data_IF_517789475010
#
_entry.id   IF_517789475010
#
_cell.length_a   1.000
_cell.length_b   1.000
_cell.length_c   1.000
_cell.angle_alpha   90.00
_cell.angle_beta   90.00
_cell.angle_gamma   90.00
#
_symmetry.space_group_name_H-M   'P 1'
#
loop_
_entity.id
_entity.type
_entity.pdbx_description
1 polymer ?
#
# COMPACT_ATOMS: atom_id res chain seq x y z
N UNK A 1 8.62 8.51 -13.24
CA UNK A 1 7.70 7.98 -12.29
C UNK A 1 6.70 9.27 -11.52
N UNK A 2 5.52 9.17 -11.69
CA UNK A 2 4.53 9.82 -10.95
C UNK A 2 4.90 9.66 -9.42
N UNK A 3 5.62 10.94 -9.26
CA UNK A 3 5.92 11.23 -7.60
C UNK A 3 4.08 11.66 -6.38
N UNK A 4 4.92 10.63 -5.67
CA UNK A 4 3.72 11.62 -4.72
C UNK A 4 4.29 11.60 -3.13
N UNK A 5 3.88 12.38 -1.94
CA UNK A 5 4.30 12.75 -1.12
C UNK A 5 3.50 11.58 0.07
N UNK A 6 2.71 10.72 -0.96
CA UNK A 6 1.74 10.35 0.02
C UNK A 6 1.68 9.09 -0.62
N UNK A 7 1.92 7.91 0.17
CA UNK A 7 2.14 6.56 -0.32
C UNK A 7 0.70 5.47 -0.36
N UNK A 8 0.67 5.66 -1.85
CA UNK A 8 -0.46 4.50 -2.43
C UNK A 8 -0.23 3.59 -2.00
N UNK A 9 -1.41 2.77 -2.30
CA UNK A 9 -0.93 0.86 -2.48
C UNK A 9 -1.12 0.52 -4.17
N UNK A 10 -1.63 1.49 -4.69
CA UNK A 10 -2.04 1.80 -6.17
C UNK A 10 -0.99 2.54 -6.89
N UNK A 11 0.27 2.01 -7.33
CA UNK A 11 0.90 2.93 -8.03
C UNK A 11 0.46 3.61 -8.93
N UNK A 12 0.66 5.31 -9.00
CA UNK A 12 0.13 6.17 -9.77
C UNK A 12 -0.06 6.06 -11.53
N UNK A 13 1.03 5.39 -11.78
CA UNK A 13 1.44 5.13 -13.11
C UNK A 13 0.26 3.68 -13.67
N UNK A 14 0.39 2.64 -12.39
CA UNK A 14 -0.87 1.84 -13.01
C UNK A 14 -2.59 2.30 -13.12
N UNK A 15 -2.64 3.55 -12.11
CA UNK A 15 -3.97 4.14 -11.99
C UNK A 15 -3.88 4.65 -13.69
N UNK A 16 -3.54 5.40 -13.83
CA UNK A 16 -3.09 6.59 -15.29
C UNK A 16 -3.34 4.64 -16.50
N UNK A 17 -2.64 4.10 -16.43
CA UNK A 17 -2.73 2.54 -17.29
C UNK A 17 -4.20 1.78 -16.95
N UNK A 18 -5.19 1.99 -16.22
CA UNK A 18 -6.18 1.53 -16.07
C UNK A 18 -6.99 2.75 -16.92
N UNK A 19 -6.98 3.84 -17.00
CA UNK A 19 -7.91 4.93 -17.82
C UNK A 19 -6.99 4.99 -18.89
N UNK A 20 -6.41 4.47 -19.61
CA UNK A 20 -5.76 4.16 -20.71
C UNK A 20 -4.98 5.69 -21.26
N UNK A 21 -4.43 6.48 -19.70
CA UNK A 21 -3.54 7.49 -20.30
C UNK A 21 -2.32 6.60 -20.47
N UNK A 22 -1.72 7.58 -21.80
CA UNK A 22 0.10 6.86 -21.64
C UNK A 22 0.84 7.61 -21.10
N UNK A 23 1.73 6.58 -20.25
CA UNK A 23 2.65 6.82 -19.07
C UNK A 23 3.75 7.81 -19.38
N UNK A 24 3.96 8.13 -20.89
CA UNK A 24 4.53 9.13 -21.30
C UNK A 24 4.55 10.54 -20.39
N UNK A 25 3.13 11.13 -20.98
CA UNK A 25 2.81 11.85 -21.26
C UNK A 25 1.55 12.24 -19.63
N UNK A 26 1.84 11.23 -18.70
CA UNK A 26 1.43 11.13 -17.27
C UNK A 26 3.24 11.75 -16.01
N UNK A 27 3.64 11.06 -16.81
CA UNK A 27 5.31 11.38 -16.45
C UNK A 27 5.71 12.62 -16.95
N UNK A 28 5.11 13.03 -17.69
CA UNK A 28 5.70 14.52 -18.45
C UNK A 28 6.61 14.70 -19.30
N UNK A 29 6.76 13.44 -19.79
CA UNK A 29 8.20 13.34 -21.40
C UNK A 29 6.93 13.37 -22.21
N UNK A 30 7.67 13.71 -23.44
CA UNK A 30 7.26 14.21 -24.56
C UNK A 30 8.41 13.47 -25.31
N UNK A 31 8.15 13.16 -26.63
CA UNK A 31 9.28 12.90 -27.47
C UNK A 31 9.23 13.23 -28.84
N UNK A 32 9.92 13.60 -29.34
CA UNK A 32 9.69 13.93 -31.01
C UNK A 32 8.28 12.98 -32.25
N UNK A 33 8.79 11.98 -31.61
CA UNK A 33 8.17 10.68 -32.06
C UNK A 33 6.36 10.98 -31.56
N UNK A 34 6.32 11.43 -30.62
CA UNK A 34 5.21 11.61 -30.29
C UNK A 34 4.80 12.88 -29.94
N UNK A 35 5.10 13.60 -30.45
CA UNK A 35 4.45 15.19 -30.25
C UNK A 35 3.01 15.60 -29.51
N UNK A 36 3.34 16.70 -28.71
CA UNK A 36 2.01 16.93 -28.10
C UNK A 36 1.10 17.79 -29.02
N UNK A 37 0.19 16.70 -28.69
CA UNK A 37 -1.12 17.18 -29.58
C UNK A 37 -2.04 18.31 -28.63
N UNK A 38 -2.67 19.29 -29.37
CA UNK A 38 -3.38 20.14 -28.63
C UNK A 38 -4.00 20.18 -27.63
N UNK A 39 -4.60 18.95 -26.98
CA UNK A 39 -5.29 18.52 -25.99
C UNK A 39 -4.61 17.71 -24.78
N UNK A 40 -3.16 17.38 -25.53
CA UNK A 40 -2.10 16.78 -24.42
C UNK A 40 -1.32 18.00 -23.62
N UNK A 41 -1.60 18.75 -22.74
CA UNK A 41 -0.56 19.17 -21.85
C UNK A 41 -0.24 18.56 -20.95
N UNK A 42 1.08 18.17 -20.74
CA UNK A 42 1.72 17.41 -19.84
C UNK A 42 1.16 17.57 -18.57
N UNK A 43 1.11 15.99 -17.65
CA UNK A 43 0.36 16.40 -16.28
C UNK A 43 1.13 16.29 -14.94
N UNK A 44 0.96 18.03 -14.63
CA UNK A 44 1.77 18.66 -13.60
C UNK A 44 1.93 17.94 -11.90
N UNK A 45 2.88 18.04 -11.27
CA UNK A 45 3.37 17.45 -9.69
C UNK A 45 2.12 18.00 -9.15
N UNK A 46 1.81 19.07 -8.88
CA UNK A 46 1.23 19.81 -8.09
C UNK A 46 0.30 20.60 -8.85
N UNK A 47 -1.14 21.06 -7.96
CA UNK A 47 -2.09 21.78 -8.37
C UNK A 47 -2.02 23.11 -8.80
N UNK A 48 -1.26 23.64 -7.88
CA UNK A 48 -0.41 24.85 -8.06
C UNK A 48 0.53 25.29 -8.95
N UNK A 49 0.63 24.31 -9.69
CA UNK A 49 1.34 24.83 -10.91
C UNK A 49 0.80 24.57 -12.40
N UNK A 50 -0.60 24.36 -12.25
CA UNK A 50 -1.75 24.64 -13.22
C UNK A 50 -2.85 24.88 -12.59
N UNK A 51 -3.73 26.19 -12.80
CA UNK A 51 -5.12 26.23 -12.05
C UNK A 51 -6.16 25.46 -12.20
N UNK A 52 -6.15 24.76 -13.81
CA UNK A 52 -7.52 24.44 -14.03
C UNK A 52 -7.41 22.89 -14.04
N UNK A 53 -6.63 22.37 -14.01
CA UNK A 53 -6.09 20.89 -13.89
C UNK A 53 -5.77 20.12 -12.30
N UNK A 54 -5.84 18.46 -12.27
CA UNK A 54 -5.75 18.19 -10.66
C UNK A 54 -3.86 17.57 -11.51
N UNK A 55 -3.50 17.79 -9.87
CA UNK A 55 -2.00 17.29 -10.11
C UNK A 55 -1.96 16.14 -9.51
N UNK A 56 -0.09 15.35 -10.09
CA UNK A 56 -0.11 14.01 -9.63
C UNK A 56 -0.10 13.93 -7.95
N UNK A 57 -0.46 15.06 -7.22
CA UNK A 57 -0.30 14.63 -5.41
C UNK A 57 -1.68 14.52 -5.23
N UNK A 58 -2.95 15.45 -5.85
CA UNK A 58 -4.05 15.51 -5.52
C UNK A 58 -5.02 14.01 -6.18
N UNK A 59 -4.37 13.28 -7.33
CA UNK A 59 -4.64 12.03 -7.44
C UNK A 59 -3.98 11.08 -6.42
N UNK A 60 -2.68 11.21 -5.80
CA UNK A 60 -2.78 10.57 -4.90
C UNK A 60 -3.28 10.34 -3.81
N UNK A 61 -3.63 11.27 -2.94
CA UNK A 61 -4.92 12.14 -2.23
C UNK A 61 -5.86 11.21 -1.71
N UNK A 62 -6.50 11.26 -3.65
CA UNK A 62 -8.05 10.50 -4.05
C UNK A 62 -7.76 9.39 -3.89
N UNK A 63 -6.79 8.71 -4.58
CA UNK A 63 -6.29 7.23 -4.80
C UNK A 63 -6.51 6.69 -2.74
N UNK A 64 -5.16 7.14 -1.99
CA UNK A 64 -4.93 7.07 -0.65
C UNK A 64 -6.72 7.23 -0.25
N UNK A 65 -7.55 8.00 -0.32
CA UNK A 65 -8.61 8.20 0.34
C UNK A 65 -9.92 6.75 -0.25
N UNK A 66 -9.43 6.56 -0.89
CA UNK A 66 -10.41 5.14 -1.78
C UNK A 66 -10.27 3.55 -0.91
N UNK A 67 -8.57 3.86 -1.36
CA UNK A 67 -8.38 2.63 -0.61
C UNK A 67 -8.30 2.73 0.62
N UNK A 68 -8.28 3.37 1.41
CA UNK A 68 -8.75 3.66 3.03
C UNK A 68 -10.80 2.95 3.22
N UNK A 69 -11.40 3.70 2.63
CA UNK A 69 -12.89 3.83 2.22
C UNK A 69 -13.24 2.41 2.05
N UNK A 70 -12.30 1.93 1.29
CA UNK A 70 -12.70 0.11 0.83
C UNK A 70 -11.72 -0.35 1.75
N UNK A 71 -11.16 -0.11 2.67
CA UNK A 71 -10.52 -1.31 3.20
C UNK A 71 -10.67 -0.69 4.83
N UNK A 72 -11.52 0.24 5.27
CA UNK A 72 -12.39 0.04 6.24
C UNK A 72 -13.68 -0.59 6.28
N UNK A 73 -14.02 -0.58 5.07
CA UNK A 73 -15.54 -1.66 5.30
C UNK A 73 -15.00 -2.75 5.07
N UNK A 74 -14.20 -3.13 3.79
CA UNK A 74 -13.64 -4.96 4.06
C UNK A 74 -12.77 -5.31 5.39
N UNK A 75 -12.23 -4.80 6.18
CA UNK A 75 -11.57 -5.36 7.24
C UNK A 75 -10.26 -5.55 6.84
N UNK A 76 -9.63 -5.34 5.61
CA UNK A 76 -8.58 -6.04 5.53
C UNK A 76 -8.01 -5.00 4.65
N UNK A 77 -6.52 -4.52 4.28
CA UNK A 77 -5.13 -4.21 3.24
C UNK A 77 -6.05 -4.91 1.62
N UNK A 78 -5.77 -3.87 0.83
CA UNK A 78 -6.35 -3.90 -0.44
C UNK A 78 -5.10 -5.07 -1.48
N UNK A 79 -3.67 -4.48 -0.78
CA UNK A 79 -2.47 -4.68 -1.01
C UNK A 79 -1.99 -5.35 0.27
N UNK A 80 -0.37 -6.27 0.24
CA UNK A 80 -0.21 -6.80 1.86
C UNK A 80 0.42 -5.46 2.12
N UNK A 81 0.35 -4.21 3.59
CA UNK A 81 1.24 -4.08 3.85
C UNK A 81 1.07 -4.07 5.98
N UNK A 82 2.19 -3.14 6.07
CA UNK A 82 2.03 -3.39 7.69
C UNK A 82 1.37 -2.93 8.68
N UNK A 83 0.95 -3.28 9.31
CA UNK A 83 0.23 -2.89 11.01
C UNK A 83 1.38 -2.33 11.73
N UNK A 84 1.12 -1.24 12.02
CA UNK A 84 2.33 -0.91 12.88
C UNK A 84 1.78 0.08 14.28
N UNK A 85 2.09 -1.05 15.47
CA UNK A 85 1.36 -0.51 16.77
C UNK A 85 -0.33 -0.38 16.86
N UNK A 86 -0.52 -1.87 16.88
CA UNK A 86 -2.01 -1.88 16.71
C UNK A 86 -1.67 -2.22 18.32
N UNK A 87 -2.75 -1.64 19.23
CA UNK A 87 -3.10 -2.08 20.51
C UNK A 87 -4.38 -2.89 20.56
N UNK A 88 -4.29 -3.75 21.77
CA UNK A 88 -5.31 -4.93 21.61
C UNK A 88 -5.56 -4.95 23.10
N UNK A 89 -6.43 -4.85 23.80
CA UNK A 89 -6.77 -5.51 25.42
C UNK A 89 -7.25 -6.98 25.31
N UNK A 90 -5.96 -7.65 26.07
CA UNK A 90 -6.75 -9.43 25.54
C UNK A 90 -7.36 -9.45 27.20
N UNK A 91 -6.99 -9.23 28.16
CA UNK A 91 -7.39 -9.20 29.52
C UNK A 91 -8.58 -7.97 30.17
N UNK A 92 -9.79 -7.90 30.56
CA UNK A 92 -10.33 -6.74 31.30
C UNK A 92 -9.72 -6.56 32.36
N UNK A 93 -8.79 -5.89 32.78
CA UNK A 93 -8.84 -5.68 34.16
C UNK A 93 -9.83 -4.95 34.79
N UNK A 94 -10.89 -4.83 34.32
CA UNK A 94 -12.34 -4.08 35.27
C UNK A 94 -13.37 -5.63 35.73
N UNK A 95 -13.31 -6.97 35.14
CA UNK A 95 -13.70 -7.78 35.56
C UNK A 95 -13.49 -8.84 36.09
N UNK A 96 -13.57 -8.74 37.31
CA UNK A 96 -12.92 -9.72 38.53
C UNK A 96 -13.10 -11.29 38.03
N UNK A 97 -14.04 -11.40 37.81
CA UNK A 97 -14.84 -13.15 37.17
C UNK A 97 -13.68 -13.58 36.43
N UNK A 98 -12.53 -13.02 35.63
CA UNK A 98 -12.20 -13.08 33.91
C UNK A 98 -10.83 -13.23 34.34
N UNK A 99 -10.20 -14.26 35.68
CA UNK A 99 -8.97 -14.56 35.50
C UNK A 99 -8.67 -15.29 35.06
N UNK A 100 -8.13 -15.07 33.61
CA UNK A 100 -7.31 -16.36 32.93
C UNK A 100 -5.78 -16.31 33.58
N UNK A 101 -5.47 -17.05 34.16
CA UNK A 101 -4.37 -17.79 34.44
C UNK A 101 -3.38 -18.72 33.28
N UNK A 102 -2.05 -18.48 33.46
CA UNK A 102 -1.40 -19.41 32.40
C UNK A 102 -1.24 -19.43 30.72
N UNK A 103 -1.45 -17.83 30.36
CA UNK A 103 -1.92 -17.47 28.60
C UNK A 103 -2.69 -18.97 27.54
N UNK A 104 -3.57 -19.90 28.67
CA UNK A 104 -4.56 -20.75 27.65
C UNK A 104 -5.80 -20.54 27.83
N UNK A 105 -6.70 -20.46 27.00
CA UNK A 105 -8.39 -20.87 27.16
C UNK A 105 -8.29 -21.58 28.13
N UNK A 106 -9.82 -21.96 28.48
CA UNK A 106 -10.36 -23.09 29.17
C UNK A 106 -10.32 -24.49 28.54
N UNK A 107 -10.08 -24.47 27.42
CA UNK A 107 -9.67 -25.72 26.42
C UNK A 107 -8.04 -25.64 26.61
N UNK A 108 -7.46 -25.40 27.39
CA UNK A 108 -5.73 -25.08 27.76
C UNK A 108 -5.28 -24.79 26.30
N UNK A 109 -5.43 -24.40 24.89
CA UNK A 109 -4.98 -23.94 23.85
C UNK A 109 -4.40 -22.04 24.17
N UNK A 110 -3.47 -21.95 23.43
CA UNK A 110 -2.71 -20.75 23.22
C UNK A 110 -4.20 -19.46 23.39
N UNK A 111 -4.30 -18.33 24.44
CA UNK A 111 -4.92 -17.53 23.89
C UNK A 111 -4.88 -16.83 22.75
N UNK A 112 -6.01 -16.48 22.40
CA UNK A 112 -6.27 -15.70 20.84
C UNK A 112 -6.38 -14.43 20.97
N UNK A 113 -6.12 -13.49 19.82
CA UNK A 113 -6.82 -12.15 19.77
C UNK A 113 -7.30 -11.71 18.35
N UNK A 114 -7.68 -11.06 17.86
CA UNK A 114 -8.74 -10.71 16.64
C UNK A 114 -7.97 -9.56 16.85
N UNK A 115 -6.94 -9.16 15.34
CA UNK A 115 -6.45 -8.24 14.73
C UNK A 115 -7.43 -7.26 13.99
N UNK A 116 -7.48 -6.18 13.83
CA UNK A 116 -7.85 -5.03 13.51
C UNK A 116 -8.33 -5.42 11.84
N UNK A 117 -7.17 -5.56 11.58
CA UNK A 117 -7.06 -6.44 9.66
C UNK A 117 -7.32 -7.57 9.33
N UNK A 118 -7.52 -8.49 8.67
CA UNK A 118 -7.93 -9.69 8.39
C UNK A 118 -7.10 -9.96 7.02
N UNK A 119 -6.66 -11.02 6.60
CA UNK A 119 -5.95 -11.61 5.66
C UNK A 119 -4.17 -11.44 6.17
N UNK A 120 -4.03 -11.89 7.12
CA UNK A 120 -2.51 -11.91 7.79
C UNK A 120 -1.77 -13.32 6.91
N UNK A 121 -0.73 -12.28 6.54
CA UNK A 121 0.77 -13.13 5.99
C UNK A 121 1.51 -13.35 7.42
N UNK A 122 2.22 -12.47 7.90
CA UNK A 122 3.38 -12.89 9.02
C UNK A 122 3.15 -11.71 10.17
N UNK A 123 3.60 -12.24 11.01
CA UNK A 123 4.77 -10.98 12.30
C UNK A 123 5.80 -10.43 12.27
N UNK A 124 5.70 -9.41 12.21
CA UNK A 124 6.95 -8.33 12.04
C UNK A 124 6.66 -6.92 11.73
N UNK A 125 7.96 -6.67 11.86
CA UNK A 125 7.83 -4.91 10.94
C UNK A 125 8.39 -4.62 9.64
N UNK A 126 8.21 -3.28 9.13
CA UNK A 126 8.67 -3.88 7.43
C UNK A 126 10.42 -3.29 7.84
N UNK A 127 10.99 -3.57 7.27
CA UNK A 127 12.93 -3.10 7.38
C UNK A 127 13.14 -2.87 6.12
N UNK A 128 14.42 -2.19 6.12
CA UNK A 128 14.74 -1.67 4.43
C UNK A 128 15.86 -2.14 4.83
N UNK A 129 16.80 -2.44 3.70
CA UNK A 129 18.35 -2.77 3.94
C UNK A 129 18.67 -2.40 2.57
N UNK A 130 19.95 -2.04 2.56
CA UNK A 130 20.72 -1.32 1.33
C UNK A 130 21.51 -2.12 0.60
N UNK A 131 21.20 -2.85 -0.48
CA UNK A 131 21.65 -3.71 -1.24
C UNK A 131 23.00 -3.13 -1.57
N UNK A 132 22.73 -1.88 -2.47
CA UNK A 132 23.22 -1.00 -3.53
C UNK A 132 23.30 0.17 -4.06
N UNK A 133 23.60 1.55 -3.37
CA UNK A 133 23.66 2.69 -3.60
C UNK A 133 24.33 3.06 -5.28
N UNK A 134 23.85 3.87 -5.86
CA UNK A 134 23.98 4.61 -7.31
C UNK A 134 24.62 3.47 -8.01
N UNK A 135 23.22 3.01 -8.31
CA UNK A 135 23.76 1.45 -9.52
C UNK A 135 23.32 2.05 -10.79
N UNK A 136 24.11 2.23 -11.71
CA UNK A 136 23.89 2.58 -13.10
C UNK A 136 22.46 1.95 -13.93
N UNK A 137 21.97 3.18 -14.41
CA UNK A 137 21.10 2.97 -15.58
C UNK A 137 21.32 2.63 -16.88
N UNK A 138 21.08 1.80 -17.54
CA UNK A 138 21.27 1.68 -18.68
C UNK A 138 20.23 1.98 -19.90
N UNK A 139 20.37 2.90 -20.17
CA UNK A 139 18.54 2.92 -21.54
C UNK A 139 19.10 2.32 -22.87
N UNK A 140 18.42 1.65 -23.23
CA UNK A 140 18.36 0.81 -24.28
C UNK A 140 17.33 1.38 -25.28
N UNK A 141 17.15 1.49 -26.61
CA UNK A 141 16.15 1.58 -27.25
C UNK A 141 16.00 0.15 -28.05
N UNK A 142 15.04 -0.75 -27.59
CA UNK A 142 14.65 -2.24 -28.20
C UNK A 142 14.61 -2.16 -29.98
N UNK A 143 13.71 -0.84 -30.38
CA UNK A 143 12.92 -1.47 -31.84
C UNK A 143 13.84 -0.34 -32.73
N UNK A 144 14.29 0.53 -32.39
CA UNK A 144 15.13 1.53 -33.09
C UNK A 144 14.55 2.86 -33.62
N UNK A 145 13.22 2.74 -32.91
CA UNK A 145 13.10 4.31 -33.45
C UNK A 145 13.55 5.83 -32.75
N UNK A 146 14.58 5.33 -32.37
CA UNK A 146 15.68 6.45 -31.67
C UNK A 146 15.31 7.10 -30.34
N UNK A 147 14.13 6.88 -30.04
CA UNK A 147 13.36 6.34 -28.65
C UNK A 147 14.06 5.40 -27.36
N UNK A 148 14.56 6.01 -26.59
CA UNK A 148 15.13 4.23 -25.83
C UNK A 148 14.22 4.45 -24.61
N UNK A 149 13.22 3.45 -24.72
CA UNK A 149 12.16 3.44 -23.97
C UNK A 149 12.56 2.81 -22.43
N UNK A 150 13.57 1.71 -22.58
CA UNK A 150 13.71 0.78 -21.36
C UNK A 150 14.93 1.25 -20.67
N UNK A 151 15.22 1.14 -19.70
CA UNK A 151 15.99 1.44 -18.54
C UNK A 151 16.25 -0.24 -17.94
N UNK A 152 17.70 -0.50 -17.97
CA UNK A 152 17.77 -1.83 -17.38
C UNK A 152 18.99 -1.43 -16.27
N UNK A 153 18.70 -2.14 -15.03
CA UNK A 153 19.43 -1.96 -13.95
C UNK A 153 20.05 -3.56 -13.07
N UNK A 154 21.45 -3.74 -13.08
CA UNK A 154 21.74 -4.99 -12.73
C UNK A 154 22.40 -4.60 -11.74
N UNK A 155 22.41 -5.36 -10.10
CA UNK A 155 22.80 -5.74 -9.31
C UNK A 155 23.01 -6.58 -8.72
N UNK A 156 24.61 -7.10 -7.95
CA UNK A 156 24.69 -8.49 -7.10
C UNK A 156 23.72 -8.17 -6.13
N UNK A 157 23.27 -9.23 -5.24
CA UNK A 157 22.27 -9.93 -4.53
C UNK A 157 22.31 -11.12 -3.81
N UNK A 158 22.30 -11.28 -2.27
CA UNK A 158 22.50 -12.47 -1.91
C UNK A 158 20.71 -13.23 -1.95
N UNK A 159 19.81 -12.04 -1.89
CA UNK A 159 18.62 -11.84 -1.82
C UNK A 159 17.61 -12.61 -2.98
N UNK A 160 17.01 -13.86 -2.68
CA UNK A 160 16.44 -14.95 -3.31
C UNK A 160 15.01 -14.39 -3.96
N UNK A 161 14.42 -13.64 -3.41
CA UNK A 161 13.06 -13.40 -3.26
C UNK A 161 12.96 -12.37 -4.04
N UNK A 162 12.37 -12.12 -5.44
CA UNK A 162 12.59 -10.70 -5.81
C UNK A 162 11.45 -9.65 -5.87
N UNK A 163 10.28 -10.49 -4.39
CA UNK A 163 9.42 -9.47 -4.58
C UNK A 163 9.96 -8.58 -3.13
N UNK A 164 11.27 -8.64 -2.44
CA UNK A 164 11.87 -7.91 -1.41
C UNK A 164 12.61 -6.68 -2.13
N UNK A 165 13.07 -6.68 -3.20
CA UNK A 165 13.61 -5.91 -4.44
C UNK A 165 12.80 -5.03 -4.67
N UNK A 166 13.46 -3.35 -4.07
CA UNK A 166 12.76 -1.95 -4.56
C UNK A 166 13.61 -1.16 -4.78
N UNK A 167 13.05 -0.57 -6.00
CA UNK A 167 14.60 0.36 -6.10
C UNK A 167 13.79 1.80 -5.76
N UNK A 168 14.67 2.86 -5.50
CA UNK A 168 14.61 4.07 -4.99
C UNK A 168 15.67 5.34 -5.76
N UNK A 169 14.63 6.50 -5.66
CA UNK A 169 15.87 7.77 -5.90
C UNK A 169 17.00 7.69 -5.29
N UNK A 170 18.13 7.84 -6.19
CA UNK A 170 19.25 8.22 -5.21
C UNK A 170 19.40 8.81 -4.16
N UNK A 171 20.10 9.00 -3.39
CA UNK A 171 20.05 9.51 -2.05
C UNK A 171 19.09 9.99 -1.18
N UNK A 172 17.33 8.96 -1.84
CA UNK A 172 17.15 9.40 0.02
C UNK A 172 16.82 8.35 0.60
N UNK A 173 17.46 8.01 0.92
CA UNK A 173 17.86 6.99 2.10
C UNK A 173 16.49 5.60 2.44
N UNK A 174 16.13 5.28 1.15
CA UNK A 174 14.87 4.72 1.00
C UNK A 174 13.23 4.94 1.59
N UNK A 175 13.38 6.46 1.71
CA UNK A 175 12.21 7.32 2.21
C UNK A 175 10.92 6.68 0.95
N UNK A 176 10.37 6.26 1.35
CA UNK A 176 8.43 5.69 0.68
C UNK A 176 8.01 6.71 -0.47
N UNK A 177 7.91 7.81 -0.22
CA UNK A 177 8.04 8.80 -1.08
C UNK A 177 8.93 8.90 -2.43
N UNK A 178 9.96 8.33 -2.53
CA UNK A 178 10.73 8.23 -3.51
C UNK A 178 10.67 6.50 -3.77
N UNK A 179 9.72 6.01 -4.05
CA UNK A 179 9.97 4.41 -4.02
C UNK A 179 9.94 4.49 -5.65
N UNK A 180 10.80 3.63 -6.45
CA UNK A 180 10.11 4.05 -8.37
C UNK A 180 9.18 2.84 -8.04
N UNK A 181 8.09 2.89 -8.16
CA UNK A 181 7.10 2.09 -9.02
C UNK A 181 6.34 2.55 -9.76
N UNK A 182 5.08 1.63 -10.77
CA UNK A 182 5.66 -0.33 -10.61
C UNK A 182 6.74 -0.27 -11.18
N UNK A 183 7.43 -1.76 -11.21
CA UNK A 183 8.57 -2.82 -11.51
C UNK A 183 7.55 -3.52 -12.43
N UNK A 184 7.39 -2.67 -13.76
CA UNK A 184 7.06 -3.67 -14.63
C UNK A 184 7.36 -3.55 -16.19
N UNK A 185 7.98 -4.81 -16.56
CA UNK A 185 8.77 -4.88 -17.56
C UNK A 185 7.87 -4.18 -18.91
N UNK A 186 8.35 -3.22 -19.74
CA UNK A 186 7.32 -2.77 -20.65
C UNK A 186 7.03 -3.63 -21.94
N UNK A 187 7.32 -4.90 -21.81
CA UNK A 187 8.15 -5.47 -23.41
C UNK A 187 6.57 -6.60 -22.48
N UNK A 188 7.16 -7.46 -21.35
CA UNK A 188 6.05 -8.29 -21.47
C UNK A 188 4.84 -8.22 -20.43
N UNK A 189 4.99 -6.84 -20.01
CA UNK A 189 3.73 -6.36 -19.08
C UNK A 189 3.77 -7.10 -17.80
N UNK A 190 4.41 -7.69 -17.18
CA UNK A 190 4.62 -8.74 -15.98
C UNK A 190 5.86 -7.80 -15.37
N UNK A 191 5.81 -8.52 -14.34
CA UNK A 191 7.09 -8.20 -13.14
C UNK A 191 8.36 -8.48 -13.83
N UNK A 192 9.54 -7.32 -13.50
CA UNK A 192 10.25 -7.20 -14.01
C UNK A 192 11.62 -7.15 -13.53
N UNK A 193 11.85 -7.91 -11.84
CA UNK A 193 12.65 -8.38 -11.28
C UNK A 193 12.89 -9.76 -11.58
N UNK A 194 14.07 -9.59 -12.06
CA UNK A 194 14.56 -11.77 -11.94
C UNK A 194 15.97 -11.65 -11.57
N UNK A 195 16.10 -12.51 -10.87
CA UNK A 195 17.43 -13.25 -10.11
C UNK A 195 17.57 -14.58 -10.87
N UNK A 196 19.38 -14.20 -11.00
CA UNK A 196 19.88 -15.52 -11.42
C UNK A 196 21.28 -15.18 -10.79
N UNK A 197 22.24 -16.21 -10.48
CA UNK A 197 23.26 -16.91 -10.14
C UNK A 197 23.85 -15.26 -9.17
N UNK A 198 22.89 -14.91 -8.57
CA UNK A 198 23.36 -14.28 -7.44
C UNK A 198 23.69 -12.36 -7.92
N UNK A 199 22.61 -11.96 -9.20
CA UNK A 199 22.66 -11.22 -9.68
C UNK A 199 21.10 -10.79 -10.35
N UNK A 200 20.73 -9.64 -9.44
CA UNK A 200 19.41 -9.45 -9.89
C UNK A 200 19.39 -8.28 -11.07
N UNK A 201 18.42 -8.69 -12.06
CA UNK A 201 18.15 -7.89 -13.66
C UNK A 201 16.86 -7.07 -13.18
N UNK A 202 16.68 -5.17 -13.21
CA UNK A 202 15.58 -5.19 -13.45
C UNK A 202 15.67 -4.19 -14.62
N UNK A 203 14.32 -4.13 -14.94
CA UNK A 203 13.96 -3.63 -16.42
C UNK A 203 12.76 -3.12 -16.23
N UNK A 204 12.78 -1.36 -16.86
CA UNK A 204 11.80 -0.33 -16.64
C UNK A 204 11.29 0.13 -17.31
N UNK A 205 10.28 1.27 -17.45
CA UNK A 205 9.75 2.33 -18.23
C UNK A 205 10.84 3.34 -18.04
N UNK A 206 11.94 3.71 -18.74
CA UNK A 206 12.37 5.04 -18.57
C UNK A 206 11.79 6.04 -18.25
N UNK A 207 10.73 6.00 -18.33
CA UNK A 207 9.62 7.52 -18.25
C UNK A 207 9.56 7.66 -16.91
N UNK A 208 9.39 6.28 -16.17
CA UNK A 208 9.68 6.27 -14.11
C UNK A 208 10.54 6.50 -14.33
N UNK A 209 11.59 6.95 -14.99
CA UNK A 209 13.13 7.99 -13.94
C UNK A 209 13.39 9.29 -14.27
N UNK A 210 12.44 9.96 -14.74
CA UNK A 210 12.68 11.17 -14.97
C UNK A 210 13.27 11.75 -13.81
N UNK A 211 14.00 12.95 -13.91
CA UNK A 211 14.77 13.22 -13.15
C UNK A 211 13.24 14.37 -12.02
N UNK A 212 13.27 14.46 -10.82
CA UNK A 212 12.62 14.73 -10.20
C UNK A 212 12.72 16.41 -10.09
N UNK A 213 13.89 16.83 -10.09
CA UNK A 213 14.10 18.46 -10.36
C UNK A 213 13.38 19.36 -11.22
N UNK A 214 13.06 18.16 -12.35
CA UNK A 214 12.25 18.94 -13.44
C UNK A 214 11.07 19.17 -13.31
N UNK A 215 10.51 18.30 -12.34
CA UNK A 215 8.87 17.91 -11.79
C UNK A 215 8.27 19.46 -10.77
N UNK A 216 9.41 19.80 -10.16
CA UNK A 216 9.20 20.19 -9.11
C UNK A 216 9.92 21.90 -9.48
N UNK A 217 9.66 22.26 -10.41
CA UNK A 217 10.15 23.39 -11.29
C UNK A 217 9.00 24.31 -11.17
N UNK A 218 8.91 25.43 -10.94
CA UNK A 218 8.30 26.61 -10.56
C UNK A 218 6.97 26.60 -11.59
N UNK A 219 7.43 26.83 -12.63
CA UNK A 219 6.84 26.71 -14.32
C UNK A 219 7.67 25.33 -15.08
N UNK A 220 7.46 24.15 -14.30
CA UNK A 220 7.79 22.90 -15.38
C UNK A 220 7.06 23.42 -16.84
N UNK A 221 8.18 22.46 -17.48
CA UNK A 221 7.80 22.63 -19.19
C UNK A 221 7.88 20.54 -19.23
N UNK A 222 7.23 20.87 -20.67
CA UNK A 222 7.72 19.32 -21.07
C UNK A 222 8.78 18.81 -21.03
N UNK A 223 9.23 17.13 -20.43
CA UNK A 223 10.53 16.85 -20.30
C UNK A 223 10.74 16.14 -21.50
N UNK A 224 11.79 16.79 -21.66
CA UNK A 224 12.47 15.91 -23.41
C UNK A 224 12.89 14.72 -23.17
N UNK A 225 11.98 13.72 -23.98
CA UNK A 225 12.38 12.20 -23.81
C UNK A 225 13.54 11.62 -24.35
N UNK A 226 13.59 12.43 -25.94
CA UNK A 226 15.34 11.99 -26.40
C UNK A 226 16.47 12.56 -25.74
N UNK A 227 16.45 13.60 -24.49
CA UNK A 227 17.71 14.06 -23.43
C UNK A 227 17.62 12.77 -22.52
N UNK A 228 18.82 12.20 -22.68
CA UNK A 228 19.08 11.38 -21.08
C UNK A 228 19.74 12.44 -19.78
N UNK A 229 19.75 12.99 -20.30
CA UNK A 229 20.13 13.93 -19.48
C UNK A 229 19.26 14.72 -17.88
N UNK A 230 18.24 14.30 -18.69
CA UNK A 230 16.87 14.23 -18.52
C UNK A 230 16.18 13.05 -17.33
N UNK A 231 16.71 12.23 -17.27
CA UNK A 231 16.67 11.46 -16.69
C UNK A 231 17.87 10.53 -15.45
N UNK A 232 17.20 10.35 -14.39
CA UNK A 232 18.25 9.79 -13.30
C UNK A 232 19.22 8.91 -13.69
N UNK A 233 20.74 8.97 -13.56
CA UNK A 233 21.68 7.88 -14.26
C UNK A 233 21.79 6.97 -13.52
N UNK A 234 21.62 7.21 -12.17
CA UNK A 234 22.04 6.33 -10.71
C UNK A 234 20.17 5.76 -10.08
N UNK A 235 20.70 4.68 -9.38
CA UNK A 235 19.20 4.13 -8.54
C UNK A 235 20.21 3.59 -7.13
N UNK A 236 19.72 4.08 -6.43
CA UNK A 236 19.61 3.18 -5.17
C UNK A 236 19.09 2.09 -4.54
N UNK A 237 19.12 0.26 -4.69
CA UNK A 237 18.49 -0.82 -4.25
C UNK A 237 18.32 -0.82 -3.17
N UNK A 238 17.28 -1.04 -2.28
CA UNK A 238 16.79 -1.51 -1.50
C UNK A 238 16.11 -3.22 -1.34
N UNK A 239 16.39 -3.80 -0.13
CA UNK A 239 15.18 -4.87 0.49
C UNK A 239 14.83 -4.86 1.61
N UNK A 240 13.79 -4.49 0.86
CA UNK A 240 11.97 -4.41 1.37
C UNK A 240 11.71 -5.63 1.98
N UNK A 241 11.78 -6.03 3.19
CA UNK A 241 10.93 -7.16 3.80
C UNK A 241 10.80 -7.26 5.10
N UNK A 242 9.83 -8.22 5.52
CA UNK A 242 9.43 -8.09 6.93
C UNK A 242 10.74 -8.56 7.78
N UNK A 243 10.92 -7.74 9.05
CA UNK A 243 11.46 -8.25 10.32
C UNK A 243 10.78 -8.70 10.96
N UNK A 244 11.23 -9.94 11.42
CA UNK A 244 10.23 -10.70 12.07
C UNK A 244 10.86 -10.49 13.25
N UNK A 245 11.90 -9.63 13.73
CA UNK A 245 12.18 -9.42 15.11
C UNK A 245 11.15 -8.62 16.22
N UNK A 246 10.29 -7.62 15.93
CA UNK A 246 9.29 -7.31 16.44
C UNK A 246 8.31 -7.68 16.16
N UNK A 247 6.74 -8.81 16.53
CA UNK A 247 6.11 -9.39 16.37
C UNK A 247 5.24 -8.83 16.92
N UNK A 248 5.64 -8.98 18.79
CA UNK A 248 4.25 -8.36 20.13
C UNK A 248 4.80 -7.96 20.88
N UNK A 249 4.47 -6.79 21.29
CA UNK A 249 4.80 -6.81 22.85
C UNK A 249 4.03 -6.72 24.27
N UNK A 250 3.83 -8.14 24.79
CA UNK A 250 3.36 -8.45 26.05
C UNK A 250 3.07 -7.18 27.03
N UNK A 251 2.10 -6.29 27.42
CA UNK A 251 2.05 -5.61 28.63
C UNK A 251 1.12 -5.29 29.35
N UNK A 252 1.94 -5.81 30.80
CA UNK A 252 1.01 -5.50 32.06
C UNK A 252 1.43 -4.64 32.85
N UNK A 253 -0.12 -4.05 33.18
CA UNK A 253 -0.48 -2.87 34.15
C UNK A 253 0.25 -3.11 36.04
N UNK A 254 0.87 -1.93 36.00
CA UNK A 254 1.48 -2.06 37.54
C UNK A 254 0.06 -2.81 38.76
N UNK A 255 0.40 -3.66 39.49
CA UNK A 255 -0.36 -4.09 40.48
C UNK A 255 0.20 -3.37 41.64
N UNK A 256 -0.99 -2.77 42.82
CA UNK A 256 -0.30 -2.71 44.19
C UNK A 256 0.16 -4.21 44.73
N UNK A 257 1.19 -4.03 45.09
CA UNK A 257 2.22 -5.42 45.91
C UNK A 257 2.30 -6.48 45.24
N UNK A 258 2.21 -6.38 43.94
CA UNK A 258 3.38 -7.32 43.19
C UNK A 258 4.95 -6.70 42.94
N UNK A 259 5.57 -6.73 43.43
CA UNK A 259 6.93 -6.89 44.08
C UNK A 259 7.85 -5.90 43.19
N UNK A 260 7.30 -4.36 42.84
CA UNK A 260 8.09 -3.14 42.95
C UNK A 260 7.94 -2.70 44.39
N UNK A 261 8.52 -3.13 44.80
CA UNK A 261 8.89 -2.91 45.76
C UNK A 261 9.85 -1.58 45.46
N UNK A 262 9.65 -0.44 45.27
CA UNK A 262 10.23 0.69 45.06
C UNK A 262 11.10 1.36 46.03
N UNK A 263 11.82 0.38 46.56
CA UNK A 263 12.84 0.96 47.74
C UNK A 263 13.90 2.31 46.76
N UNK A 264 13.93 2.06 45.39
CA UNK A 264 15.05 2.39 44.86
C UNK A 264 14.27 3.47 43.53
N UNK A 265 14.86 4.73 43.67
CA UNK A 265 13.89 6.20 42.88
C UNK A 265 13.69 5.60 41.47
N UNK A 266 14.13 4.62 40.73
CA UNK A 266 13.87 4.01 39.31
C UNK A 266 13.13 3.21 39.07
N UNK A 267 11.73 3.08 39.27
CA UNK A 267 10.96 2.15 39.21
C UNK A 267 9.70 3.44 39.03
N UNK A 268 9.49 3.28 37.38
CA UNK A 268 8.27 3.89 36.68
C UNK A 268 6.90 3.82 37.15
N UNK A 269 6.54 3.89 38.56
CA UNK A 269 5.00 3.42 38.80
C UNK A 269 3.98 3.91 38.16
N UNK A 270 4.11 4.57 36.72
CA UNK A 270 3.48 4.72 35.48
C UNK A 270 3.70 4.06 34.57
N UNK A 271 4.50 3.05 34.66
CA UNK A 271 4.64 2.24 33.03
C UNK A 271 4.22 1.08 32.90
N UNK A 272 3.85 0.53 32.28
CA UNK A 272 3.72 -1.15 32.22
C UNK A 272 5.06 -1.69 31.93
N UNK A 273 4.99 -2.95 32.82
CA UNK A 273 5.71 -4.01 32.16
C UNK A 273 5.53 -4.37 31.21
N UNK A 274 6.97 -4.78 30.08
CA UNK A 274 6.93 -5.24 28.90
C UNK A 274 7.91 -6.23 28.77
N UNK A 275 7.25 -7.24 27.61
CA UNK A 275 8.58 -8.70 27.32
C UNK A 275 8.09 -8.68 25.72
N UNK A 276 8.75 -8.98 24.72
CA UNK A 276 8.93 -9.69 23.85
C UNK A 276 8.03 -10.62 23.58
N UNK A 277 7.33 -10.91 22.46
CA UNK A 277 6.53 -12.39 21.88
C UNK A 277 6.45 -12.50 20.59
N UNK A 278 6.52 -13.76 19.81
CA UNK A 278 5.91 -14.33 18.82
C UNK A 278 4.63 -14.05 18.54
N UNK A 279 3.84 -13.92 17.27
CA UNK A 279 2.61 -14.36 17.02
C UNK A 279 2.76 -15.19 16.36
N UNK A 280 1.45 -15.80 16.30
CA UNK A 280 1.33 -17.39 15.53
C UNK A 280 -0.07 -17.22 15.05
N UNK A 281 0.00 -16.70 13.75
CA UNK A 281 -1.46 -16.77 12.91
C UNK A 281 -2.55 -18.37 13.14
N UNK A 282 -3.69 -18.08 13.47
CA UNK A 282 -4.48 -19.39 13.25
C UNK A 282 -5.77 -19.60 12.42
N UNK A 283 -6.18 -18.02 11.83
CA UNK A 283 -7.12 -17.63 11.19
C UNK A 283 -6.40 -16.91 10.38
N UNK A 284 -5.67 -17.27 9.34
CA UNK A 284 -4.93 -15.82 7.92
C UNK A 284 -6.07 -14.84 7.72
N UNK A 285 -7.21 -15.65 7.12
CA UNK A 285 -8.60 -14.85 6.67
C UNK A 285 -8.83 -13.61 7.80
N UNK A 286 -9.24 -14.58 9.22
CA UNK A 286 -10.06 -13.47 9.76
C UNK A 286 -9.18 -13.02 10.46
N UNK A 287 -8.04 -12.43 10.65
CA UNK A 287 -6.90 -12.01 11.59
C UNK A 287 -6.85 -12.55 12.56
N UNK A 288 -6.41 -13.77 13.32
CA UNK A 288 -6.87 -14.35 14.79
C UNK A 288 -5.25 -14.81 14.65
N UNK A 289 -4.69 -14.43 15.43
CA UNK A 289 -3.50 -14.92 16.46
C UNK A 289 -3.71 -15.22 17.53
N UNK A 290 -2.82 -16.20 17.68
CA UNK A 290 -1.96 -16.69 19.18
C UNK A 290 -0.84 -15.90 19.50
N UNK A 291 -0.41 -15.69 21.09
CA UNK A 291 0.62 -15.17 20.54
C UNK A 291 1.38 -16.18 22.24
N UNK A 292 3.07 -15.99 22.36
CA UNK A 292 3.99 -16.65 23.20
C UNK A 292 4.62 -15.95 23.55
N UNK A 293 5.29 -15.21 24.99
CA UNK A 293 6.58 -14.55 25.17
C UNK A 293 7.66 -15.50 24.59
N UNK A 294 8.66 -14.83 24.57
CA UNK A 294 10.17 -15.49 23.73
C UNK A 294 10.77 -14.28 23.12
N UNK A 295 12.07 -14.86 23.51
CA UNK A 295 13.58 -13.79 22.48
C UNK A 295 13.48 -14.32 21.09
N UNK A 296 13.77 -13.28 20.74
CA UNK A 296 14.13 -13.53 19.10
C UNK A 296 15.69 -14.12 19.03
N UNK A 297 16.18 -14.76 18.22
CA UNK A 297 17.52 -15.04 18.18
C UNK A 297 17.52 -14.89 16.58
N UNK A 298 18.48 -13.55 16.33
CA UNK A 298 19.13 -13.41 15.23
C UNK A 298 19.72 -14.39 13.97
N UNK A 299 20.57 -15.54 14.81
CA UNK A 299 21.36 -16.11 14.53
C UNK A 299 20.70 -17.46 13.33
N UNK A 300 19.85 -17.69 14.39
CA UNK A 300 18.64 -18.82 13.85
C UNK A 300 17.40 -18.41 12.97
N UNK A 301 17.07 -16.62 12.85
CA UNK A 301 15.91 -16.03 12.44
C UNK A 301 14.58 -16.62 13.12
N UNK A 302 14.51 -17.04 14.68
CA UNK A 302 13.57 -17.89 15.04
C UNK A 302 13.46 -17.45 16.43
N UNK A 303 12.33 -17.52 17.33
CA UNK A 303 11.79 -17.18 18.62
C UNK A 303 12.16 -18.14 19.39
N UNK A 304 12.58 -17.96 20.61
CA UNK A 304 13.16 -19.50 21.33
C UNK A 304 11.86 -18.32 22.71
N UNK A 305 10.66 -20.02 22.98
CA UNK A 305 9.56 -19.44 23.82
C UNK A 305 10.22 -19.43 25.05
N UNK A 306 9.77 -18.15 25.86
CA UNK A 306 10.32 -18.24 27.34
C UNK A 306 9.20 -18.04 28.28
N UNK A 307 9.19 -18.09 29.52
CA UNK A 307 8.32 -17.90 30.35
C UNK A 307 7.35 -16.59 30.98
N UNK A 308 6.30 -15.80 31.22
CA UNK A 308 5.57 -14.99 30.87
C UNK A 308 6.65 -13.86 32.08
N UNK A 309 7.14 -12.81 31.67
CA UNK A 309 7.82 -12.19 32.43
C UNK A 309 7.29 -11.68 34.46
N UNK A 310 6.03 -11.29 33.85
CA UNK A 310 5.33 -11.29 34.83
C UNK A 310 4.31 -12.52 35.03
N UNK A 311 3.97 -13.09 36.55
CA UNK A 311 3.40 -14.73 36.63
C UNK A 311 1.97 -14.65 35.59
N UNK A 312 1.60 -13.63 35.34
CA UNK A 312 -0.02 -13.70 35.25
C UNK A 312 0.00 -13.16 33.47
N UNK A 313 -1.36 -13.21 32.56
CA UNK A 313 -1.57 -12.82 31.44
C UNK A 313 -1.35 -11.32 31.55
N UNK A 314 -0.63 -11.01 30.27
CA UNK A 314 -0.74 -9.56 29.61
C UNK A 314 -2.22 -8.95 29.91
N UNK A 315 -1.95 -7.58 30.19
CA UNK A 315 -3.40 -6.39 30.11
C UNK A 315 -3.66 -6.43 28.68
N UNK A 316 -2.64 -5.72 27.93
CA UNK A 316 -2.58 -5.56 26.60
C UNK A 316 -1.93 -5.74 25.51
N UNK A 317 -1.83 -5.95 24.59
CA UNK A 317 -0.77 -5.98 23.11
C UNK A 317 -0.80 -5.15 22.90
N UNK A 318 1.01 -4.88 22.47
CA UNK A 318 1.73 -3.76 21.08
C UNK A 318 1.71 -5.29 20.08
N UNK A 319 0.95 -4.66 18.85
CA UNK A 319 1.24 -5.72 17.57
C UNK A 319 2.32 -5.11 16.37
N UNK A 320 2.99 -5.76 15.70
CA UNK A 320 3.42 -5.53 14.54
C UNK A 320 2.89 -6.62 13.18
N UNK A 321 2.48 -6.56 12.26
CA UNK A 321 2.09 -7.55 11.53
C UNK A 321 1.60 -7.25 10.11
N UNK A 322 2.26 -8.40 9.25
CA UNK A 322 2.11 -7.85 7.47
C UNK A 322 0.93 -8.30 7.39
N UNK A 323 -0.07 -7.67 6.61
CA UNK A 323 -1.98 -8.06 6.40
C UNK A 323 -1.95 -7.68 4.90
N UNK A 324 -2.93 -8.15 4.19
CA UNK A 324 -3.53 -7.78 2.97
C UNK A 324 -3.82 -9.00 1.90
N UNK A 325 -4.70 -8.36 1.45
CA UNK A 325 -5.53 -9.60 0.09
C UNK A 325 -4.27 -9.93 -1.11
N UNK A 326 -3.99 -11.41 -0.75
CA UNK A 326 -2.65 -11.50 -1.87
C UNK A 326 -3.46 -12.39 -3.33
N UNK A 327 -3.34 -11.92 -4.18
CA UNK A 327 -4.26 -12.92 -5.31
C UNK A 327 -2.68 -13.96 -6.33
N UNK A 328 -2.63 -14.82 -5.49
CA UNK A 328 -2.11 -16.09 -5.67
C UNK A 328 -2.09 -16.29 -7.61
N UNK A 329 -2.47 -15.61 -8.14
CA UNK A 329 -3.22 -15.48 -10.04
C UNK A 329 -2.24 -14.32 -10.50
N UNK A 330 -1.48 -13.55 -9.78
CA UNK A 330 -0.81 -12.60 -10.04
C UNK A 330 1.13 -12.89 -10.15
N UNK A 331 1.77 -12.49 -11.26
CA UNK A 331 2.97 -12.87 -11.12
C UNK A 331 3.88 -12.39 -9.78
N UNK A 332 3.52 -11.15 -8.86
CA UNK A 332 3.93 -10.27 -7.74
C UNK A 332 2.88 -10.15 -6.71
N UNK A 333 2.07 -11.44 -6.02
CA UNK A 333 0.81 -11.17 -5.47
C UNK A 333 1.14 -10.06 -3.94
N UNK A 334 2.03 -9.92 -3.78
CA UNK A 334 2.58 -9.13 -2.85
C UNK A 334 2.48 -7.62 -2.73
N UNK A 335 3.10 -7.23 -4.09
CA UNK A 335 3.25 -5.84 -4.75
C UNK A 335 2.01 -5.14 -5.84
N UNK A 336 1.29 -6.19 -6.58
CA UNK A 336 0.73 -5.79 -7.24
C UNK A 336 -0.80 -6.20 -6.78
N UNK A 337 -1.75 -4.93 -7.34
CA UNK A 337 -3.22 -5.09 -6.45
C UNK A 337 -3.85 -6.12 -7.32
N UNK A 338 -4.50 -6.93 -6.75
CA UNK A 338 -5.95 -7.60 -7.34
C UNK A 338 -6.17 -6.89 -8.38
N UNK A 339 -6.55 -7.01 -9.61
CA UNK A 339 -6.78 -6.25 -10.92
C UNK A 339 -8.51 -5.40 -10.82
N UNK A 340 -9.16 -6.24 -10.69
CA UNK A 340 -11.04 -5.62 -10.18
C UNK A 340 -10.89 -4.39 -8.41
N UNK A 341 -9.83 -4.83 -7.86
CA UNK A 341 -9.82 -3.90 -6.75
C UNK A 341 -8.81 -2.76 -6.86
N UNK A 342 -7.74 -3.00 -7.96
CA UNK A 342 -7.23 -1.81 -8.85
C UNK A 342 -8.07 -0.76 -9.25
N UNK A 343 -9.06 -1.50 -9.91
CA UNK A 343 -10.13 -0.52 -11.12
C UNK A 343 -10.84 -0.58 -10.47
N UNK A 344 -11.73 -0.92 -8.86
CA UNK A 344 -12.63 -0.16 -8.05
C UNK A 344 -12.10 0.92 -7.33
N UNK A 345 -11.00 1.02 -6.99
CA UNK A 345 -9.92 2.18 -6.55
C UNK A 345 -9.95 3.49 -7.58
N UNK A 346 -9.43 3.21 -8.94
CA UNK A 346 -9.59 3.92 -9.62
C UNK A 346 -10.45 4.87 -9.71
N UNK A 347 -11.93 4.04 -9.98
CA UNK A 347 -13.37 4.63 -10.16
C UNK A 347 -14.00 4.84 -9.16
N UNK A 348 -13.33 5.07 -8.03
CA UNK A 348 -13.67 5.75 -6.51
C UNK A 348 -13.33 6.73 -6.39
N UNK A 349 -11.71 6.92 -6.55
CA UNK A 349 -10.87 7.89 -6.90
C UNK A 349 -11.04 8.94 -7.20
N UNK A 350 -11.73 8.79 -8.21
CA UNK A 350 -12.59 9.99 -9.73
C UNK A 350 -13.53 10.19 -9.19
N UNK A 351 -14.41 10.05 -8.32
CA UNK A 351 -15.25 10.70 -7.12
C UNK A 351 -15.02 11.30 -5.90
N UNK A 352 -13.93 11.55 -5.59
CA UNK A 352 -13.01 12.11 -4.84
C UNK A 352 -12.55 13.38 -5.63
N UNK A 353 -12.07 13.46 -6.66
CA UNK A 353 -11.71 14.91 -7.48
C UNK A 353 -12.50 15.67 -7.38
N UNK A 354 -11.65 17.15 -7.06
CA UNK A 354 -13.06 18.14 -7.27
C UNK A 354 -12.83 18.96 -8.62
N UNK A 355 -11.33 18.55 -9.31
CA UNK A 355 -11.24 19.50 -10.39
C UNK A 355 -10.95 18.34 -11.70
N UNK A 356 -11.07 18.54 -12.98
CA UNK A 356 -11.16 18.21 -14.46
C UNK A 356 -9.98 17.48 -14.27
N UNK A 357 -9.78 15.92 -14.87
CA UNK A 357 -8.82 15.56 -15.38
C UNK A 357 -7.89 16.10 -16.55
N UNK A 358 -6.45 16.30 -16.56
CA UNK A 358 -6.07 16.44 -17.65
C UNK A 358 -6.11 15.41 -18.60
N UNK A 359 -6.50 15.74 -19.98
CA UNK A 359 -6.16 14.85 -21.25
C UNK A 359 -7.58 15.09 -22.00
N UNK A 360 -7.55 14.54 -22.89
CA UNK A 360 -8.49 14.03 -24.38
C UNK A 360 -10.21 13.62 -24.11
N UNK A 361 -10.99 13.86 -24.90
CA UNK A 361 -12.44 13.88 -24.50
C UNK A 361 -12.70 12.50 -23.91
N UNK A 362 -11.81 11.30 -24.98
CA UNK A 362 -11.88 9.76 -24.11
C UNK A 362 -11.96 9.88 -22.80
N UNK A 363 -10.84 10.33 -21.46
CA UNK A 363 -10.61 10.47 -20.40
C UNK A 363 -11.57 11.21 -19.94
N UNK A 364 -11.91 12.53 -20.12
CA UNK A 364 -12.92 13.13 -19.65
C UNK A 364 -14.71 12.53 -19.87
N UNK A 365 -14.43 12.46 -20.75
CA UNK A 365 -16.08 11.59 -20.54
C UNK A 365 -15.87 10.46 -20.37
N UNK A 366 -15.29 9.11 -19.52
CA UNK A 366 -14.81 8.47 -18.96
C UNK A 366 -15.00 9.49 -17.38
N UNK A 367 -14.37 10.08 -17.16
CA UNK A 367 -14.27 10.70 -15.63
C UNK A 367 -15.78 11.30 -15.06
N UNK A 368 -16.35 11.91 -16.15
CA UNK A 368 -17.80 12.73 -16.33
C UNK A 368 -18.92 11.33 -15.86
N UNK A 369 -18.42 10.21 -16.51
CA UNK A 369 -19.32 9.23 -17.07
C UNK A 369 -19.59 8.42 -14.87
N UNK A 370 -18.12 8.31 -14.48
CA UNK A 370 -17.93 7.91 -12.93
C UNK A 370 -18.09 9.18 -11.57
N UNK A 371 -18.08 9.96 -11.93
CA UNK A 371 -18.71 11.35 -11.91
C UNK A 371 -20.13 11.62 -11.57
N UNK A 372 -20.98 10.78 -12.29
CA UNK A 372 -22.40 11.17 -12.63
C UNK A 372 -23.14 10.22 -11.47
N UNK A 373 -23.94 11.74 -10.62
CA UNK A 373 -24.71 11.20 -9.98
C UNK A 373 -25.66 10.36 -10.24
N UNK A 374 -26.35 9.08 -9.85
CA UNK A 374 -27.21 8.13 -10.32
C UNK A 374 -28.44 9.09 -10.21
N UNK A 375 -28.27 9.48 -8.46
CA UNK A 375 -29.61 9.42 -7.61
C UNK A 375 -30.15 10.91 -8.28
N UNK A 376 -29.44 11.51 -9.19
CA UNK A 376 -29.84 13.04 -9.64
C UNK A 376 -30.87 12.95 -10.91
N UNK A 377 -31.69 13.71 -10.50
CA UNK A 377 -33.05 13.73 -12.39
C UNK A 377 -32.23 15.07 -12.57
N UNK A 378 -31.37 14.69 -13.73
CA UNK A 378 -31.10 15.74 -14.36
C UNK A 378 -31.94 16.22 -15.55
N UNK A 379 -33.00 17.42 -15.44
CA UNK A 379 -33.35 18.16 -16.46
C UNK A 379 -32.97 18.95 -17.30
N UNK A 380 -31.99 18.30 -17.91
CA UNK A 380 -31.12 19.15 -18.63
C UNK A 380 -31.18 19.33 -20.31
N UNK A 381 -32.37 20.48 -20.62
CA UNK A 381 -32.66 20.83 -21.64
C UNK A 381 -33.97 19.47 -22.36
N UNK A 382 -33.86 19.21 -23.58
CA UNK A 382 -34.19 18.47 -24.20
C UNK A 382 -34.06 16.77 -23.89
N UNK A 383 -33.26 16.58 -23.09
CA UNK A 383 -32.82 15.33 -22.90
C UNK A 383 -33.13 14.82 -21.23
N UNK A 384 -33.99 14.44 -20.65
CA UNK A 384 -34.14 14.04 -18.84
C UNK A 384 -33.35 12.90 -18.91
N UNK A 385 -32.45 12.92 -18.18
CA UNK A 385 -32.10 11.14 -17.62
C UNK A 385 -32.03 11.26 -16.47
N UNK A 386 -32.89 10.14 -16.05
CA UNK A 386 -33.59 9.65 -15.20
C UNK A 386 -33.01 8.04 -14.90
N UNK A 387 -32.01 7.93 -13.94
CA UNK A 387 -31.77 6.40 -13.55
C UNK A 387 -32.58 5.15 -12.27
N UNK A 388 -33.20 4.41 -12.71
CA UNK A 388 -33.96 3.16 -12.03
C UNK A 388 -32.96 2.59 -11.07
N UNK A 389 -32.63 3.43 -9.79
CA UNK A 389 -31.75 2.95 -8.90
C UNK A 389 -32.78 1.71 -7.53
N UNK A 390 -32.47 0.77 -7.61
CA UNK A 390 -33.11 0.37 -6.28
C UNK A 390 -32.12 0.64 -4.79
N UNK A 391 -33.18 0.53 -3.80
CA UNK A 391 -33.19 1.47 -2.53
C UNK A 391 -31.85 0.90 -1.92
N UNK A 392 -31.23 -0.28 -2.66
CA UNK A 392 -30.21 -0.59 -1.88
C UNK A 392 -28.50 0.38 -2.63
N UNK A 393 -28.91 0.88 -3.73
CA UNK A 393 -27.69 1.69 -4.27
C UNK A 393 -27.84 3.15 -3.53
N UNK A 394 -29.41 3.51 -3.25
CA UNK A 394 -29.14 4.71 -2.42
C UNK A 394 -29.01 4.68 -1.45
N UNK A 395 -28.41 3.67 -0.71
CA UNK A 395 -28.36 3.24 0.61
C UNK A 395 -26.43 3.26 0.60
N UNK A 396 -26.11 3.38 -0.63
CA UNK A 396 -24.68 3.05 -0.54
C UNK A 396 -23.91 3.96 0.49
N UNK A 397 -23.14 3.91 0.97
CA UNK A 397 -22.23 4.51 2.11
C UNK A 397 -21.41 5.31 1.64
N UNK A 398 -21.02 5.07 0.26
CA UNK A 398 -19.66 5.98 0.05
C UNK A 398 -20.79 6.62 -1.50
N UNK A 399 -21.62 6.96 -1.03
CA UNK A 399 -22.85 8.09 -1.75
C UNK A 399 -23.00 7.41 -3.67
N UNK A 400 -23.89 8.14 -4.01
CA UNK A 400 -24.76 7.60 -5.02
C UNK A 400 -24.30 8.12 -6.73
N UNK A 401 -22.63 8.29 -6.76
CA UNK A 401 -21.73 8.34 -7.72
C UNK A 401 -21.66 6.94 -8.23
N UNK A 402 -22.16 7.30 -10.17
CA UNK A 402 -21.15 5.77 -10.62
C UNK A 402 -20.49 4.88 -10.09
N UNK A 403 -19.10 5.67 -9.92
CA UNK A 403 -17.76 5.24 -9.46
C UNK A 403 -17.80 4.03 -7.96
N UNK A 404 -18.71 5.44 -7.11
CA UNK A 404 -18.93 4.69 -6.24
C UNK A 404 -19.65 3.28 -5.95
N UNK A 405 -20.82 3.66 -6.54
CA UNK A 405 -21.57 2.43 -6.67
C UNK A 405 -20.90 1.02 -7.18
N UNK A 406 -20.01 1.59 -8.18
CA UNK A 406 -19.60 0.01 -8.90
C UNK A 406 -18.06 -0.77 -7.81
N UNK A 407 -17.71 0.45 -7.27
CA UNK A 407 -16.44 0.07 -5.70
C UNK A 407 -17.31 -1.10 -4.79
N UNK A 408 -18.36 -0.27 -4.52
CA UNK A 408 -19.51 -0.34 -3.64
C UNK A 408 -19.95 -1.86 -3.86
N UNK A 409 -20.39 -2.10 -4.90
CA UNK A 409 -21.06 -3.64 -5.77
C UNK A 409 -19.80 -4.38 -5.69
N UNK A 410 -18.53 -3.96 -6.10
CA UNK A 410 -17.25 -4.72 -6.01
C UNK A 410 -17.03 -5.30 -4.29
N UNK A 411 -17.24 -4.57 -3.21
CA UNK A 411 -17.14 -4.71 -2.18
C UNK A 411 -17.82 -5.67 -1.38
N UNK A 412 -18.84 -5.33 -2.17
CA UNK A 412 -19.98 -6.41 -1.34
C UNK A 412 -19.87 -8.02 -2.16
N UNK A 413 -19.72 -8.04 -2.87
CA UNK A 413 -19.79 -9.38 -3.80
C UNK A 413 -18.38 -10.16 -3.46
N UNK A 414 -17.35 -9.57 -3.36
CA UNK A 414 -16.21 -9.84 -2.85
C UNK A 414 -16.29 -10.44 -1.13
N UNK A 415 -16.87 -9.08 -0.32
CA UNK A 415 -17.51 -9.44 1.00
C UNK A 415 -18.04 -10.63 0.96
N UNK A 416 -19.63 -11.15 0.51
CA UNK A 416 -20.20 -12.41 0.83
C UNK A 416 -19.26 -13.40 1.05
N UNK A 417 -17.68 -13.57 0.78
CA UNK A 417 -16.74 -14.45 0.90
C UNK A 417 -16.66 -13.68 2.90
N UNK A 418 -17.48 -13.09 3.27
CA UNK A 418 -17.29 -12.73 4.93
C UNK A 418 -16.76 -13.40 6.09
N UNK A 419 -15.42 -12.89 6.06
CA UNK A 419 -14.91 -13.04 7.58
C UNK A 419 -15.72 -12.57 9.01
N UNK A 420 -16.66 -13.98 8.92
CA UNK A 420 -17.27 -13.68 10.52
C UNK A 420 -17.89 -12.80 10.88
N UNK A 421 -19.21 -12.16 9.92
CA UNK A 421 -20.06 -11.65 10.50
C UNK A 421 -21.09 -12.74 10.43
N UNK A 422 -21.41 -12.93 11.99
CA UNK A 422 -22.66 -13.82 12.61
C UNK A 422 -23.48 -12.70 12.43
N UNK A 423 -24.74 -13.72 11.14
CA UNK A 423 -25.85 -12.94 10.55
C UNK A 423 -26.27 -13.06 12.25
N UNK A 424 -26.87 -11.86 12.57
CA UNK A 424 -27.45 -11.15 13.86
C UNK A 424 -29.01 -12.00 12.99
N UNK A 425 -29.68 -13.12 12.92
CA UNK A 425 -31.03 -13.52 12.40
C UNK A 425 -31.87 -13.05 13.43
#
# INVERSE_FOLDING_TARGET
MARARIRTRLPLDTWAAILGIDPRHFNQVTTAAKAVTTCSTVWKQYAWQENDQVGREDIALAIQQAERVIEDYVGYNLLPGWAVDERVTVTKAAIPEVVNVGLVTSRRFSMTFKARLGHIISGGIQAKDLIEAGVAVVYTDPDGDSYPETATITVTTTVTDPEEIALFTPGESGHDDWELRPLIDPASRRRSVSIAAGVATIVMQRELLVDPDLWNALAPEAVGGDNDANFLATVDVYRRHNDPQQQVTLMWSPREGDDCNCADATCPTCAHATQVGCLIAQDFRQGIFSFRPGTFDSDTDSFTATQPGVGRNPDHLRTWYRSGLQDQTQDAPTLEMDPVWARAVVYLSLTFMTRPLCGCNNIQQLARRMTEDLAATVASGSVSQSFRINDRILNNPWGTMRGAVYAWQVANSMSDRKIGQAVAL
#
